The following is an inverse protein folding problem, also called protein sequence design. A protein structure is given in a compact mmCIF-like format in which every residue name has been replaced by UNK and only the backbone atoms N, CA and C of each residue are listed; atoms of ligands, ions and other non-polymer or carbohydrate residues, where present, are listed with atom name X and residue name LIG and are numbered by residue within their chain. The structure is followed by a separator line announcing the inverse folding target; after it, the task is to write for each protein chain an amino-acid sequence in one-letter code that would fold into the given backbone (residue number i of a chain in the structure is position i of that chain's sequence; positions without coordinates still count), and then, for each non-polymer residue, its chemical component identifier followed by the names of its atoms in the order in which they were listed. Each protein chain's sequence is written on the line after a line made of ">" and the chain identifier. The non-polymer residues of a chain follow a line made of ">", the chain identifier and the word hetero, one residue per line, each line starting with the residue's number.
data_IF_709440044125
#
_entry.id   IF_709440044125
#
_cell.length_a   1.000
_cell.length_b   1.000
_cell.length_c   1.000
_cell.angle_alpha   90.00
_cell.angle_beta   90.00
_cell.angle_gamma   90.00
#
_symmetry.space_group_name_H-M   'P 1'
#
loop_
_entity.id
_entity.type
_entity.pdbx_description
1 polymer ?
#
# COMPACT_ATOMS: atom_id res chain seq x y z
N UNK A 1 -4.46 -5.55 4.83
CA UNK A 1 -3.74 -6.48 4.04
C UNK A 1 -3.75 -5.90 2.05
N UNK A 2 -4.69 -5.98 1.86
CA UNK A 2 -5.44 -5.71 0.15
C UNK A 2 -4.80 -4.09 -0.59
N UNK A 3 -4.74 -3.31 0.48
CA UNK A 3 -4.41 -1.83 0.54
C UNK A 3 -2.76 -1.59 0.33
N UNK A 4 -2.47 -2.48 1.03
CA UNK A 4 -0.67 -2.01 1.50
C UNK A 4 0.25 -3.01 0.27
N UNK A 5 -1.04 -4.02 -0.26
CA UNK A 5 -0.06 -4.63 -1.38
C UNK A 5 0.20 -3.60 -2.85
N UNK A 6 -0.55 -3.08 -2.58
CA UNK A 6 -0.93 -2.24 -4.18
C UNK A 6 -0.11 -0.72 -4.10
N UNK A 7 0.40 -0.30 -3.04
CA UNK A 7 0.92 0.82 -2.29
C UNK A 7 2.61 0.61 -2.59
N UNK A 8 3.20 -0.21 -2.41
CA UNK A 8 3.97 -0.72 -2.06
C UNK A 8 4.77 -0.44 -3.82
N UNK A 9 3.88 -0.91 -4.73
CA UNK A 9 3.94 -0.93 -6.05
C UNK A 9 3.98 0.45 -6.21
N UNK A 10 3.06 1.42 -5.84
CA UNK A 10 3.45 2.71 -6.50
C UNK A 10 4.58 3.70 -6.23
N UNK A 11 5.11 3.45 -5.05
CA UNK A 11 6.37 4.08 -4.49
C UNK A 11 7.08 2.73 -4.86
N UNK A 12 7.40 1.95 -5.06
CA UNK A 12 8.74 1.12 -5.81
C UNK A 12 9.12 1.69 -7.20
N UNK A 13 7.86 2.36 -7.93
CA UNK A 13 8.23 2.51 -9.28
C UNK A 13 8.10 4.11 -9.88
N UNK A 14 7.64 4.78 -8.78
CA UNK A 14 7.80 6.88 -9.06
C UNK A 14 9.23 6.78 -8.67
N UNK A 15 10.01 6.14 -8.41
CA UNK A 15 11.55 6.27 -7.95
C UNK A 15 12.68 5.63 -8.98
N UNK A 16 11.82 4.61 -9.74
CA UNK A 16 12.93 3.80 -10.51
C UNK A 16 12.84 4.70 -12.19
N UNK A 17 13.58 5.87 -11.78
CA UNK A 17 14.11 6.84 -12.80
C UNK A 17 14.90 6.41 -14.04
N UNK A 18 14.71 4.84 -13.56
CA UNK A 18 15.58 4.25 -15.48
C UNK A 18 13.81 3.33 -16.01
N UNK A 19 12.81 4.27 -16.51
CA UNK A 19 12.28 4.00 -17.73
C UNK A 19 13.65 4.02 -18.82
N UNK A 20 14.07 2.49 -18.62
CA UNK A 20 14.40 2.65 -20.20
C UNK A 20 13.27 2.05 -21.14
N UNK A 21 13.46 2.67 -22.41
CA UNK A 21 12.16 2.17 -23.44
C UNK A 21 11.82 0.92 -23.40
N UNK A 22 10.75 0.91 -22.83
CA UNK A 22 10.46 -0.87 -22.73
C UNK A 22 9.40 -1.02 -23.99
N UNK A 23 10.11 -1.59 -25.00
CA UNK A 23 10.25 -1.53 -26.15
C UNK A 23 7.89 -2.29 -26.18
N UNK A 24 6.66 -2.43 -27.07
CA UNK A 24 5.68 -2.89 -27.03
C UNK A 24 5.40 -4.06 -27.17
N UNK A 25 5.82 -5.12 -26.04
CA UNK A 25 5.44 -6.67 -26.11
C UNK A 25 3.86 -6.90 -26.61
N UNK A 26 3.39 -6.97 -27.70
CA UNK A 26 2.27 -7.25 -28.08
C UNK A 26 0.78 -7.00 -27.38
N UNK A 27 0.41 -5.69 -27.13
CA UNK A 27 -0.88 -5.16 -27.08
C UNK A 27 -2.12 -6.31 -27.25
N UNK A 28 -2.64 -6.35 -26.30
CA UNK A 28 -3.99 -7.12 -26.63
C UNK A 28 -4.86 -5.60 -26.36
N UNK A 29 -5.22 -5.00 -27.58
CA UNK A 29 -5.50 -3.75 -28.05
C UNK A 29 -7.03 -4.48 -28.40
N UNK A 30 -7.98 -4.71 -27.50
CA UNK A 30 -9.47 -4.52 -27.78
C UNK A 30 -9.35 -3.19 -29.03
N UNK A 31 -9.31 -3.19 -30.07
CA UNK A 31 -9.79 -1.86 -31.44
C UNK A 31 -11.17 -1.33 -30.59
N UNK A 32 -11.58 -0.92 -29.54
CA UNK A 32 -12.20 -0.10 -29.62
C UNK A 32 -12.27 1.44 -30.24
N UNK A 33 -13.43 1.98 -31.53
CA UNK A 33 -13.87 2.63 -31.82
C UNK A 33 -13.70 3.94 -31.00
N UNK A 34 -12.89 4.68 -31.93
CA UNK A 34 -12.88 5.94 -30.80
C UNK A 34 -14.34 6.77 -31.28
N UNK A 35 -15.23 7.04 -30.17
CA UNK A 35 -16.48 7.71 -29.87
C UNK A 35 -16.14 9.39 -29.62
N UNK A 36 -17.26 9.55 -30.51
CA UNK A 36 -16.96 11.71 -30.19
C UNK A 36 -16.71 12.01 -28.60
N UNK A 37 -16.89 11.32 -27.54
CA UNK A 37 -16.69 12.16 -26.77
C UNK A 37 -15.49 11.74 -26.21
N UNK A 38 -14.86 10.43 -26.42
CA UNK A 38 -13.10 10.28 -26.53
C UNK A 38 -12.02 11.40 -27.28
N UNK A 39 -12.78 12.14 -28.39
CA UNK A 39 -11.94 13.11 -29.12
C UNK A 39 -11.98 14.30 -28.52
N UNK A 40 -12.57 14.78 -27.60
CA UNK A 40 -12.23 16.04 -26.90
C UNK A 40 -11.21 15.91 -25.97
N UNK A 41 -10.95 15.06 -25.61
CA UNK A 41 -9.45 15.14 -24.90
C UNK A 41 -8.78 14.66 -25.77
N UNK A 42 -8.24 14.23 -26.82
CA UNK A 42 -7.05 14.33 -27.78
C UNK A 42 -6.61 15.85 -27.53
N UNK A 43 -7.56 16.99 -27.51
CA UNK A 43 -7.32 18.18 -27.41
C UNK A 43 -7.46 18.93 -26.20
N UNK A 44 -7.25 18.41 -25.31
CA UNK A 44 -6.81 18.52 -23.84
C UNK A 44 -5.65 19.34 -23.77
N UNK A 45 -5.44 20.72 -23.43
CA UNK A 45 -4.23 21.31 -23.43
C UNK A 45 -2.93 21.13 -22.21
N UNK A 46 -3.67 20.45 -20.93
CA UNK A 46 -3.07 20.21 -19.61
C UNK A 46 -3.24 18.94 -19.44
N UNK A 47 -2.64 17.90 -19.46
CA UNK A 47 -2.46 16.62 -18.53
C UNK A 47 -2.53 17.11 -17.10
N UNK A 48 -3.24 16.04 -16.35
CA UNK A 48 -3.34 16.79 -14.56
C UNK A 48 -2.38 15.42 -14.60
N UNK A 49 -1.85 15.77 -13.02
CA UNK A 49 -1.01 14.82 -12.25
C UNK A 49 -1.72 13.77 -12.03
N UNK A 50 -3.00 13.70 -12.24
CA UNK A 50 -3.17 12.47 -11.95
C UNK A 50 -3.38 11.35 -13.21
N UNK A 51 -3.79 12.03 -13.99
CA UNK A 51 -3.93 11.59 -15.40
C UNK A 51 -2.33 10.73 -16.01
N UNK A 52 -1.63 11.65 -15.37
CA UNK A 52 0.70 11.23 -15.40
C UNK A 52 0.56 9.93 -14.73
N UNK A 53 0.15 9.87 -13.50
CA UNK A 53 0.27 8.92 -12.51
C UNK A 53 -0.66 7.79 -13.27
N UNK A 54 -1.63 7.71 -13.74
CA UNK A 54 -2.72 6.46 -13.80
C UNK A 54 -1.96 5.90 -15.47
N UNK A 55 -1.81 7.07 -15.97
CA UNK A 55 -0.91 6.60 -17.20
C UNK A 55 0.35 5.79 -17.30
N UNK A 56 1.19 6.33 -16.12
CA UNK A 56 1.87 5.26 -15.51
C UNK A 56 1.70 3.90 -14.83
N UNK A 57 1.31 4.23 -14.18
CA UNK A 57 0.34 2.71 -13.16
C UNK A 57 -0.24 1.83 -14.67
N UNK A 58 -0.79 2.42 -15.71
CA UNK A 58 -1.26 1.60 -16.65
C UNK A 58 0.01 0.99 -17.33
N UNK A 59 1.12 1.13 -17.81
CA UNK A 59 2.29 0.74 -18.16
C UNK A 59 3.59 -0.21 -17.47
N UNK A 60 3.08 -0.18 -15.94
CA UNK A 60 3.81 -0.22 -15.11
C UNK A 60 3.23 -1.74 -14.18
N UNK A 61 2.25 -2.08 -13.97
CA UNK A 61 1.16 -3.13 -13.26
C UNK A 61 1.13 -4.25 -14.28
N UNK A 62 1.65 -5.41 -13.84
CA UNK A 62 1.83 -6.29 -14.38
C UNK A 62 0.29 -6.75 -14.53
N UNK A 63 -0.47 -6.10 -15.07
CA UNK A 63 -1.89 -6.67 -15.39
C UNK A 63 -2.87 -8.43 -15.72
N UNK A 64 -1.50 -8.73 -17.03
CA UNK A 64 -1.69 -10.03 -16.86
C UNK A 64 -1.86 -10.80 -16.00
N UNK A 65 -0.95 -10.78 -15.14
CA UNK A 65 -0.07 -11.40 -14.23
C UNK A 65 -1.14 -12.13 -12.93
N UNK A 66 -1.81 -10.65 -12.69
CA UNK A 66 -2.51 -10.22 -11.55
C UNK A 66 -4.00 -11.03 -12.17
N UNK A 67 -4.34 -10.86 -13.24
CA UNK A 67 -5.93 -11.33 -13.36
C UNK A 67 -5.80 -12.76 -13.12
N UNK A 68 -4.80 -13.26 -13.76
CA UNK A 68 -4.13 -15.22 -13.52
C UNK A 68 -4.79 -15.33 -12.55
N UNK A 69 -3.91 -14.63 -11.07
CA UNK A 69 -4.02 -15.34 -9.62
C UNK A 69 -5.56 -15.10 -9.74
N UNK A 70 -6.62 -14.38 -10.09
CA UNK A 70 -7.82 -13.80 -9.42
C UNK A 70 -8.84 -14.94 -10.28
N UNK A 71 -8.48 -14.76 -11.90
CA UNK A 71 -9.46 -15.46 -12.84
C UNK A 71 -10.11 -16.77 -12.29
N UNK A 72 -9.49 -17.62 -11.10
CA UNK A 72 -10.07 -19.01 -10.95
C UNK A 72 -11.07 -19.06 -9.70
N UNK A 73 -11.39 -17.59 -9.26
CA UNK A 73 -11.85 -17.15 -8.14
C UNK A 73 -13.07 -16.47 -8.61
N UNK A 74 -13.08 -15.59 -10.04
CA UNK A 74 -13.99 -14.59 -10.19
C UNK A 74 -14.95 -15.36 -11.02
N UNK A 75 -16.64 -14.77 -10.44
CA UNK A 75 -17.73 -14.83 -11.19
C UNK A 75 -17.59 -15.94 -12.35
N UNK A 76 -17.82 -16.42 -12.95
CA UNK A 76 -18.21 -17.22 -14.79
C UNK A 76 -19.50 -16.91 -15.42
N UNK A 77 -19.85 -16.94 -16.44
CA UNK A 77 -20.94 -16.32 -16.62
C UNK A 77 -22.21 -17.63 -16.54
N UNK A 78 -23.43 -17.25 -16.15
CA UNK A 78 -24.26 -18.08 -15.88
C UNK A 78 -25.50 -17.58 -16.15
N UNK A 79 -26.74 -17.66 -15.76
CA UNK A 79 -28.26 -17.51 -16.03
C UNK A 79 -28.33 -15.82 -15.25
N UNK A 80 -27.80 -15.38 -14.50
CA UNK A 80 -27.68 -14.33 -13.53
C UNK A 80 -27.19 -12.94 -13.96
N UNK A 81 -27.32 -11.85 -13.25
CA UNK A 81 -27.20 -10.77 -13.62
C UNK A 81 -25.21 -11.11 -13.83
N UNK A 82 -25.08 -10.09 -15.56
CA UNK A 82 -23.67 -10.88 -16.10
C UNK A 82 -22.40 -9.90 -15.02
N UNK A 83 -21.46 -10.84 -14.47
CA UNK A 83 -20.08 -10.48 -13.85
C UNK A 83 -19.58 -8.86 -14.83
N UNK A 84 -19.26 -8.16 -14.13
CA UNK A 84 -18.71 -6.92 -14.55
C UNK A 84 -17.19 -7.41 -14.90
N UNK A 85 -16.07 -6.98 -16.21
CA UNK A 85 -14.86 -7.62 -16.73
C UNK A 85 -13.85 -7.44 -15.59
N UNK A 86 -13.36 -8.43 -15.53
CA UNK A 86 -12.58 -8.80 -14.29
C UNK A 86 -11.34 -7.88 -14.49
N UNK A 87 -11.01 -7.56 -15.64
CA UNK A 87 -9.99 -6.16 -15.69
C UNK A 87 -10.47 -5.04 -15.36
N UNK A 88 -11.44 -4.30 -15.84
CA UNK A 88 -12.08 -3.12 -15.17
C UNK A 88 -12.30 -3.29 -13.36
N UNK A 89 -13.09 -4.12 -12.52
CA UNK A 89 -12.79 -4.18 -11.48
C UNK A 89 -11.63 -4.19 -10.80
N UNK A 90 -10.81 -4.82 -11.28
CA UNK A 90 -9.24 -4.96 -10.99
C UNK A 90 -8.92 -3.56 -10.72
N UNK A 91 -9.13 -3.00 -12.05
CA UNK A 91 -8.35 -1.77 -12.09
C UNK A 91 -9.17 -0.42 -11.01
N UNK A 92 -10.50 -0.91 -11.09
CA UNK A 92 -11.16 0.05 -9.93
C UNK A 92 -10.45 -0.21 -8.18
N UNK A 93 -10.50 -1.61 -8.10
CA UNK A 93 -9.70 -1.51 -6.97
C UNK A 93 -8.39 -1.24 -6.70
N UNK A 94 -7.78 -0.98 -7.61
CA UNK A 94 -6.32 -0.79 -7.41
C UNK A 94 -6.36 0.76 -7.27
N UNK A 95 -7.56 1.39 -8.43
CA UNK A 95 -7.92 3.14 -7.57
C UNK A 95 -8.34 3.43 -6.52
N UNK A 96 -8.86 2.35 -5.77
CA UNK A 96 -9.72 2.71 -4.50
C UNK A 96 -8.65 2.85 -3.34
N UNK A 97 -7.17 1.87 -3.83
CA UNK A 97 -5.96 1.86 -3.01
C UNK A 97 -5.55 3.02 -2.74
N UNK A 98 -5.06 3.57 -4.82
CA UNK A 98 -4.05 4.49 -4.56
C UNK A 98 -4.86 5.73 -4.03
N UNK A 99 -5.82 6.48 -4.38
CA UNK A 99 -6.56 7.85 -4.03
C UNK A 99 -7.52 7.17 -2.84
N UNK A 100 -7.48 5.79 -1.72
CA UNK A 100 -7.69 5.79 -0.87
C UNK A 100 -9.76 6.10 -0.89
N UNK A 101 -10.24 5.65 -1.81
CA UNK A 101 -11.75 5.93 -1.71
C UNK A 101 -12.16 4.88 -1.33
N UNK A 102 -13.70 4.92 -1.06
CA UNK A 102 -14.37 4.10 -0.57
C UNK A 102 -15.55 3.73 -1.74
N UNK A 103 -16.02 2.65 -1.40
CA UNK A 103 -16.87 2.39 -2.27
C UNK A 103 -17.46 3.02 -3.04
N UNK A 104 -18.50 3.54 -2.45
CA UNK A 104 -19.34 4.53 -2.63
C UNK A 104 -18.76 6.18 -3.03
N UNK A 105 -17.30 6.52 -2.82
CA UNK A 105 -16.63 7.34 -3.70
C UNK A 105 -16.02 6.80 -4.41
N UNK A 106 -15.51 5.85 -5.20
CA UNK A 106 -15.44 5.00 -6.32
C UNK A 106 -16.08 4.98 -7.54
N UNK A 107 -17.69 4.28 -6.93
CA UNK A 107 -18.75 4.20 -7.66
C UNK A 107 -18.78 6.43 -8.30
N UNK A 108 -18.92 6.94 -7.48
CA UNK A 108 -19.08 8.78 -7.75
C UNK A 108 -17.59 9.36 -8.34
N UNK A 109 -16.35 8.57 -8.34
CA UNK A 109 -15.44 9.30 -9.09
C UNK A 109 -15.26 8.02 -10.56
N UNK A 110 -16.01 7.41 -10.80
CA UNK A 110 -16.05 6.74 -11.94
C UNK A 110 -16.82 7.64 -12.65
N UNK A 111 -18.14 8.12 -12.56
CA UNK A 111 -19.40 9.02 -12.89
C UNK A 111 -18.86 11.04 -12.69
N UNK A 112 -17.83 11.13 -12.13
CA UNK A 112 -17.36 12.50 -12.35
C UNK A 112 -15.68 12.46 -12.93
N UNK A 113 -14.89 11.53 -12.62
CA UNK A 113 -13.48 11.67 -13.21
C UNK A 113 -13.31 11.12 -14.64
N UNK A 114 -13.18 11.26 -15.29
CA UNK A 114 -12.96 10.97 -16.92
C UNK A 114 -11.92 9.79 -16.77
N UNK A 115 -11.14 10.52 -16.11
CA UNK A 115 -9.30 9.79 -16.25
C UNK A 115 -9.62 8.42 -14.82
N UNK A 116 -10.34 8.65 -13.95
CA UNK A 116 -10.49 7.04 -13.30
C UNK A 116 -11.31 5.95 -14.66
N UNK A 117 -12.32 6.64 -14.77
CA UNK A 117 -13.16 6.00 -15.93
C UNK A 117 -12.46 5.12 -16.85
N UNK A 118 -11.70 5.88 -17.72
CA UNK A 118 -10.56 5.53 -18.77
C UNK A 118 -9.63 4.92 -18.37
N UNK A 119 -9.05 4.91 -17.06
CA UNK A 119 -7.91 3.72 -16.67
C UNK A 119 -8.92 2.81 -15.95
N UNK A 120 -10.15 2.54 -15.61
CA UNK A 120 -10.90 0.89 -15.24
C UNK A 120 -11.31 0.79 -17.02
N UNK A 121 -10.84 1.12 -17.96
CA UNK A 121 -11.59 0.65 -19.49
C UNK A 121 -13.11 0.65 -19.76
N UNK A 122 -13.66 1.51 -18.79
CA UNK A 122 -15.37 1.49 -19.17
C UNK A 122 -15.14 2.75 -20.13
N UNK A 123 -15.87 2.85 -21.32
CA UNK A 123 -16.43 3.48 -22.28
C UNK A 123 -18.12 4.24 -20.96
N UNK A 124 -18.15 5.47 -21.88
CA UNK A 124 -19.33 5.96 -21.60
C UNK A 124 -20.76 5.54 -22.09
N UNK A 125 -20.87 4.45 -22.50
CA UNK A 125 -21.55 3.44 -22.34
C UNK A 125 -21.86 2.35 -21.85
N UNK A 126 -20.88 2.44 -21.04
CA UNK A 126 -20.16 0.80 -20.40
C UNK A 126 -21.46 1.14 -18.83
N UNK A 127 -21.57 0.05 -18.02
CA UNK A 127 -22.45 0.37 -17.07
C UNK A 127 -21.70 0.74 -15.78
N UNK A 128 -21.72 1.69 -15.19
CA UNK A 128 -20.57 1.90 -13.83
C UNK A 128 -21.14 0.80 -13.11
N UNK A 129 -20.30 0.07 -12.49
CA UNK A 129 -20.35 -0.56 -11.21
C UNK A 129 -20.96 0.58 -10.00
N UNK A 130 -22.30 0.09 -9.77
CA UNK A 130 -22.63 0.37 -8.21
C UNK A 130 -21.70 -0.01 -6.70
N UNK A 131 -22.03 0.32 -5.97
CA UNK A 131 -21.40 0.38 -4.77
C UNK A 131 -21.23 -1.53 -4.47
N UNK A 132 -22.57 -2.00 -4.30
CA UNK A 132 -22.52 -2.96 -3.85
C UNK A 132 -21.64 -3.82 -5.30
N UNK A 133 -21.68 -3.79 -5.97
CA UNK A 133 -20.36 -4.48 -7.05
C UNK A 133 -19.35 -4.33 -6.73
N UNK A 134 -18.44 -3.05 -6.11
CA UNK A 134 -17.46 -3.18 -5.66
C UNK A 134 -17.03 -3.76 -4.50
N UNK A 135 -17.61 -3.42 -3.77
CA UNK A 135 -17.80 -4.54 -2.45
C UNK A 135 -17.67 -5.67 -2.42
N UNK A 136 -18.87 -6.66 -3.17
CA UNK A 136 -18.62 -7.95 -3.60
C UNK A 136 -16.91 -8.29 -3.82
N UNK A 137 -16.88 -7.78 -4.82
CA UNK A 137 -15.65 -8.03 -5.40
C UNK A 137 -14.18 -7.91 -4.36
N UNK A 138 -13.71 -6.61 -3.38
CA UNK A 138 -13.18 -6.49 -2.40
C UNK A 138 -13.22 -8.21 -1.64
N UNK A 139 -14.97 -8.25 -1.20
CA UNK A 139 -15.32 -9.73 -0.60
C UNK A 139 -14.64 -10.66 -0.88
N UNK A 140 -14.35 -10.99 -2.60
CA UNK A 140 -14.40 -11.77 -3.09
C UNK A 140 -12.25 -12.09 -2.46
N UNK A 141 -11.74 -10.86 -2.90
CA UNK A 141 -10.33 -10.51 -2.60
C UNK A 141 -9.90 -11.30 -0.72
N UNK A 142 -11.13 -10.79 0.00
CA UNK A 142 -10.32 -11.00 1.47
C UNK A 142 -10.75 -12.51 1.79
N UNK A 143 -12.09 -13.22 1.16
CA UNK A 143 -12.39 -14.95 0.97
C UNK A 143 -11.37 -15.56 0.65
N UNK A 144 -10.82 -15.32 -0.10
CA UNK A 144 -9.78 -15.93 -0.71
C UNK A 144 -8.45 -15.80 -0.60
N UNK A 145 -8.00 -14.57 0.27
CA UNK A 145 -6.82 -14.27 0.93
C UNK A 145 -5.72 -13.70 -0.58
N UNK A 146 -6.13 -13.35 -1.29
CA UNK A 146 -5.42 -13.43 -2.70
C UNK A 146 -4.77 -12.01 -2.64
N UNK A 147 -5.27 -10.85 -1.40
CA UNK A 147 -4.55 -9.66 -0.94
C UNK A 147 -2.62 -9.93 -0.52
N UNK A 148 -2.58 -11.11 -0.20
CA UNK A 148 -1.02 -11.48 0.32
C UNK A 148 -0.54 -12.29 -0.85
N UNK A 149 -1.20 -12.84 -1.65
CA UNK A 149 -0.73 -13.57 -3.02
C UNK A 149 -0.23 -12.50 -3.93
N UNK A 150 -1.31 -11.04 -4.25
CA UNK A 150 -0.94 -10.50 -4.87
C UNK A 150 0.25 -9.98 -4.79
N UNK A 151 0.23 -9.03 -3.16
CA UNK A 151 1.71 -8.88 -2.69
C UNK A 151 2.98 -9.20 -3.11
N UNK A 152 3.01 -10.87 -2.79
CA UNK A 152 4.13 -11.66 -2.67
C UNK A 152 4.19 -11.49 -4.39
N UNK A 153 3.56 -11.61 -5.40
CA UNK A 153 3.44 -12.02 -6.91
C UNK A 153 3.81 -10.44 -7.48
N UNK A 154 3.26 -8.88 -7.14
CA UNK A 154 3.74 -8.14 -7.33
C UNK A 154 5.64 -7.33 -6.98
N UNK A 155 6.01 -8.24 -5.93
CA UNK A 155 7.01 -8.20 -4.89
C UNK A 155 7.91 -8.78 -5.87
N UNK A 156 7.70 -10.04 -6.24
CA UNK A 156 8.55 -10.79 -7.25
C UNK A 156 8.53 -10.02 -8.92
N UNK A 157 7.85 -9.58 -9.08
CA UNK A 157 7.76 -8.87 -10.34
C UNK A 157 9.29 -7.77 -10.21
N UNK A 158 8.67 -7.00 -9.29
CA UNK A 158 9.42 -5.79 -9.08
C UNK A 158 11.24 -6.24 -9.09
N UNK A 159 11.96 -7.27 -8.63
CA UNK A 159 13.11 -8.33 -8.21
C UNK A 159 13.18 -8.91 -9.50
N UNK A 160 11.96 -9.57 -10.25
CA UNK A 160 12.77 -9.74 -11.82
C UNK A 160 13.15 -8.24 -12.97
N UNK A 161 11.54 -7.47 -12.38
CA UNK A 161 13.13 -5.64 -13.25
C UNK A 161 13.83 -5.32 -12.75
N UNK A 162 14.58 -5.94 -11.73
CA UNK A 162 15.67 -5.71 -11.66
C UNK A 162 16.07 -4.11 -10.68
N UNK A 163 14.66 -4.21 -10.00
CA UNK A 163 14.34 -2.88 -8.86
C UNK A 163 15.37 -3.63 -7.76
N UNK A 164 16.84 -3.20 -7.80
CA UNK A 164 17.68 -4.09 -6.73
C UNK A 164 16.91 -3.58 -5.29
N UNK A 165 16.67 -4.44 -4.84
CA UNK A 165 16.88 -4.36 -3.64
C UNK A 165 17.98 -4.40 -2.85
N UNK A 166 17.94 -3.15 -2.52
CA UNK A 166 19.50 -3.14 -1.51
C UNK A 166 19.41 -3.61 -0.17
N UNK A 167 20.77 -4.37 0.30
CA UNK A 167 20.84 -5.14 1.85
C UNK A 167 20.61 -4.15 2.76
N UNK A 168 19.43 -3.56 3.06
CA UNK A 168 19.31 -2.77 3.81
C UNK A 168 17.32 -2.62 3.91
N UNK A 169 17.35 -2.25 5.35
CA UNK A 169 15.69 -1.85 5.43
C UNK A 169 15.40 -1.05 6.72
N UNK A 170 14.09 -0.77 6.37
CA UNK A 170 13.91 1.11 6.70
C UNK A 170 12.37 -0.12 7.71
N UNK A 171 12.41 0.47 8.82
CA UNK A 171 11.42 -0.32 9.49
C UNK A 171 10.41 1.03 10.20
N UNK A 172 8.99 0.90 10.25
CA UNK A 172 8.23 1.73 10.62
C UNK A 172 6.66 1.03 11.13
N UNK A 173 5.90 1.92 12.06
CA UNK A 173 4.69 1.10 12.49
C UNK A 173 3.61 2.39 12.49
N UNK A 174 2.31 2.27 11.75
CA UNK A 174 1.15 3.31 11.84
C UNK A 174 0.07 2.76 12.59
N UNK A 175 -0.74 3.44 13.23
CA UNK A 175 -1.90 3.02 13.98
C UNK A 175 -3.16 2.96 12.78
N UNK A 176 -4.06 2.17 12.21
CA UNK A 176 -5.15 2.56 11.78
C UNK A 176 -6.19 2.60 12.84
N UNK A 177 -7.07 4.02 12.63
CA UNK A 177 -7.88 3.48 13.56
C UNK A 177 -8.84 3.16 12.89
N UNK A 178 -9.60 2.32 13.94
CA UNK A 178 -11.46 2.20 13.49
C UNK A 178 -12.15 2.50 14.51
N UNK A 179 -13.33 2.84 14.47
CA UNK A 179 -13.91 3.40 15.48
C UNK A 179 -14.51 2.25 16.36
N UNK A 180 -14.36 3.20 17.65
CA UNK A 180 -14.44 2.26 19.13
C UNK A 180 -16.10 2.01 19.58
N UNK A 181 -16.75 2.10 18.42
CA UNK A 181 -18.62 1.97 18.36
C UNK A 181 -18.68 0.73 18.54
N UNK A 182 -19.49 0.07 19.34
CA UNK A 182 -20.62 -0.90 19.00
C UNK A 182 -21.57 -0.98 19.19
N UNK A 183 -21.87 0.15 17.75
CA UNK A 183 -23.11 0.14 17.32
C UNK A 183 -23.31 -0.75 16.10
N UNK A 184 -23.12 -2.16 15.96
CA UNK A 184 -22.56 -2.66 15.20
C UNK A 184 -23.68 -4.15 15.40
N UNK A 185 -24.49 -4.84 14.46
CA UNK A 185 -25.39 -6.13 14.51
C UNK A 185 -25.17 -6.98 15.97
N UNK A 186 -24.15 -7.20 16.14
CA UNK A 186 -23.16 -7.76 17.19
C UNK A 186 -23.30 -6.63 18.69
N UNK A 187 -23.46 -5.64 18.33
CA UNK A 187 -23.37 -4.83 19.94
C UNK A 187 -21.63 -5.06 20.54
N UNK A 188 -20.98 -5.42 19.50
CA UNK A 188 -19.00 -6.12 20.25
C UNK A 188 -18.63 -5.09 19.35
N UNK A 189 -17.22 -5.45 19.80
CA UNK A 189 -16.50 -4.37 18.96
C UNK A 189 -15.54 -5.61 18.71
N UNK A 190 -14.93 -5.31 17.87
CA UNK A 190 -14.16 -6.17 16.67
C UNK A 190 -13.06 -7.05 17.75
N UNK A 191 -13.08 -8.33 17.72
CA UNK A 191 -12.30 -8.69 18.71
C UNK A 191 -10.92 -9.24 18.64
N UNK A 192 -9.99 -8.94 17.21
CA UNK A 192 -9.24 -8.58 17.22
C UNK A 192 -8.32 -7.15 17.26
N UNK A 193 -9.29 -6.11 17.39
CA UNK A 193 -8.52 -4.88 17.71
C UNK A 193 -8.35 -4.60 19.05
N UNK A 194 -7.76 -3.80 19.52
CA UNK A 194 -7.03 -3.12 20.78
C UNK A 194 -6.96 -1.62 20.88
N UNK A 195 -7.36 -0.97 21.80
CA UNK A 195 -6.38 0.13 22.59
C UNK A 195 -5.50 0.53 23.19
N UNK A 196 -4.53 1.25 21.65
CA UNK A 196 -3.11 2.00 22.47
C UNK A 196 -3.05 3.30 22.87
N UNK A 197 -2.44 3.90 23.49
CA UNK A 197 -2.33 5.78 24.42
C UNK A 197 -0.77 5.55 23.30
N UNK A 198 -1.31 6.78 22.61
CA UNK A 198 -0.03 7.30 21.89
C UNK A 198 -0.34 9.18 21.66
N UNK A 199 0.91 9.97 22.19
CA UNK A 199 0.62 11.09 22.02
C UNK A 199 -0.40 11.71 23.46
N UNK A 200 -0.49 10.87 24.40
CA UNK A 200 -1.54 11.07 24.64
C UNK A 200 -3.27 11.14 24.71
N UNK A 201 -2.98 10.43 23.61
CA UNK A 201 -4.42 10.23 23.11
C UNK A 201 -4.53 8.92 22.96
N UNK A 202 -5.63 8.09 23.54
CA UNK A 202 -6.19 6.54 23.02
C UNK A 202 -6.78 6.66 21.60
N UNK A 203 -6.25 5.14 20.97
CA UNK A 203 -6.72 5.02 19.97
C UNK A 203 -6.67 3.27 19.76
N UNK A 204 -8.18 2.83 19.22
CA UNK A 204 -8.57 1.77 19.11
C UNK A 204 -8.83 1.39 17.48
N UNK A 205 -7.88 0.19 17.29
CA UNK A 205 -7.27 -0.37 16.35
C UNK A 205 -6.80 -1.10 15.91
N UNK A 206 -6.09 -0.96 14.80
CA UNK A 206 -4.36 -2.24 14.57
C UNK A 206 -3.69 -1.11 14.59
N UNK A 207 -2.46 -1.79 14.23
CA UNK A 207 -1.17 -1.19 13.46
C UNK A 207 -0.85 -2.43 12.51
N UNK A 208 -0.44 -1.41 11.63
CA UNK A 208 0.31 -1.91 10.33
C UNK A 208 1.96 -1.74 10.60
N UNK A 209 2.78 -2.74 11.02
CA UNK A 209 4.03 -2.41 10.93
C UNK A 209 4.77 -2.80 8.73
N UNK A 210 5.65 -2.04 8.82
CA UNK A 210 6.10 -2.20 7.13
C UNK A 210 7.50 -2.60 7.48
N UNK A 211 8.42 -2.76 6.57
CA UNK A 211 9.89 -3.19 6.20
C UNK A 211 10.14 -2.62 4.51
N UNK A 212 10.76 -1.72 4.61
CA UNK A 212 10.54 -0.84 3.12
C UNK A 212 12.14 -1.10 2.80
N UNK A 213 12.49 -1.41 1.73
CA UNK A 213 13.95 -1.39 1.07
C UNK A 213 14.77 0.46 1.36
N UNK A 214 15.87 0.58 1.75
CA UNK A 214 16.61 1.74 1.93
C UNK A 214 16.55 2.76 0.62
N UNK A 215 16.80 2.09 -0.57
CA UNK A 215 17.52 2.24 -1.74
C UNK A 215 16.20 3.15 -2.63
N UNK A 216 15.18 1.42 -2.92
CA UNK A 216 13.99 1.95 -3.63
C UNK A 216 13.17 2.34 -2.78
N UNK A 217 12.65 2.44 -1.96
CA UNK A 217 11.89 2.73 -0.79
C UNK A 217 10.58 1.33 -0.73
N UNK A 218 11.10 0.27 -1.80
CA UNK A 218 10.24 -0.33 -1.91
C UNK A 218 9.43 -1.54 -0.67
N UNK A 219 7.97 -1.30 -0.58
CA UNK A 219 7.91 -2.33 0.70
C UNK A 219 8.15 -3.43 0.29
N UNK A 220 8.77 -4.13 1.38
CA UNK A 220 9.02 -5.54 0.78
C UNK A 220 8.44 -6.58 1.73
N UNK A 221 8.00 -6.13 3.00
CA UNK A 221 7.10 -7.16 3.99
C UNK A 221 5.88 -5.64 4.64
N UNK A 222 5.24 -6.17 5.30
CA UNK A 222 4.16 -5.79 6.18
C UNK A 222 3.77 -6.76 7.02
N UNK A 223 2.97 -6.74 8.26
CA UNK A 223 2.41 -7.38 9.01
C UNK A 223 1.31 -6.17 9.56
N UNK A 224 0.38 -7.00 10.28
CA UNK A 224 -0.99 -5.95 11.07
C UNK A 224 -1.12 -7.22 12.29
N UNK A 225 -1.15 -5.66 13.10
CA UNK A 225 -1.12 -6.38 14.46
C UNK A 225 -2.28 -5.73 15.43
N UNK A 226 -2.89 -6.12 16.29
CA UNK A 226 -3.70 -5.31 17.49
C UNK A 226 -3.13 -3.74 17.83
N UNK A 227 -3.82 -2.66 18.02
CA UNK A 227 -2.50 -1.43 18.21
C UNK A 227 -2.12 -1.44 20.00
N UNK A 228 -2.19 -2.61 20.31
CA UNK A 228 -1.44 -2.37 21.61
C UNK A 228 -0.10 -4.01 21.49
N UNK A 229 -0.24 -4.27 20.59
CA UNK A 229 1.11 -5.15 20.49
C UNK A 229 2.71 -3.92 20.00
N UNK A 230 3.21 -4.77 20.57
CA UNK A 230 5.12 -3.93 21.02
C UNK A 230 5.72 -4.28 19.27
N UNK A 231 5.86 -3.04 18.83
CA UNK A 231 6.47 -2.77 17.87
C UNK A 231 7.76 -3.60 17.64
N UNK A 232 8.72 -3.98 18.39
CA UNK A 232 9.26 -4.87 18.97
C UNK A 232 9.62 -6.05 18.20
N UNK A 233 8.58 -6.42 18.87
CA UNK A 233 8.02 -8.17 18.43
C UNK A 233 7.92 -8.48 16.93
N UNK A 234 7.34 -7.49 15.88
CA UNK A 234 7.15 -7.25 14.22
C UNK A 234 8.61 -7.12 13.77
N UNK A 235 9.87 -6.84 14.21
CA UNK A 235 11.04 -6.33 13.48
C UNK A 235 11.33 -7.73 13.00
N UNK A 236 11.51 -9.07 13.48
CA UNK A 236 11.71 -10.52 12.90
C UNK A 236 10.98 -10.24 11.49
N UNK A 237 9.82 -9.69 10.93
CA UNK A 237 8.93 -10.44 10.22
C UNK A 237 8.99 -9.24 8.80
N UNK A 238 9.70 -8.18 9.50
CA UNK A 238 10.32 -6.81 8.82
C UNK A 238 11.52 -6.77 8.03
N UNK A 239 12.36 -7.72 8.52
CA UNK A 239 13.58 -8.03 7.95
C UNK A 239 13.74 -9.23 6.88
N UNK A 240 14.75 -9.05 5.80
CA UNK A 240 15.27 -9.68 5.04
C UNK A 240 16.40 -10.63 5.04
N UNK A 241 16.49 -11.77 5.05
CA UNK A 241 17.79 -12.61 5.23
C UNK A 241 18.95 -12.45 4.97
N UNK A 242 19.41 -11.77 3.87
CA UNK A 242 20.35 -10.61 3.46
C UNK A 242 20.40 -9.09 3.83
N UNK A 243 19.57 -8.79 4.48
CA UNK A 243 19.96 -7.05 4.59
C UNK A 243 21.31 -6.77 5.65
N UNK A 244 21.84 -6.41 5.25
CA UNK A 244 23.31 -5.39 6.55
C UNK A 244 23.25 -4.40 6.87
N UNK A 245 21.53 -4.03 7.51
CA UNK A 245 21.29 -2.87 7.89
C UNK A 245 20.29 -2.35 8.11
N UNK A 246 20.01 -2.06 9.43
CA UNK A 246 18.79 -1.75 10.06
C UNK A 246 18.07 -0.60 10.25
N UNK A 247 17.50 0.38 9.84
CA UNK A 247 16.80 1.89 10.61
C UNK A 247 15.47 1.54 11.09
N UNK A 248 15.44 2.00 12.08
CA UNK A 248 14.06 1.36 13.39
C UNK A 248 13.92 2.87 14.38
N UNK A 249 12.93 3.23 14.61
CA UNK A 249 12.44 3.71 15.65
C UNK A 249 13.14 3.94 16.93
N UNK A 250 13.15 4.44 18.08
CA UNK A 250 13.48 3.63 19.37
C UNK A 250 12.64 2.67 19.61
N UNK A 251 10.52 2.96 19.12
CA UNK A 251 10.16 1.44 19.59
C UNK A 251 10.27 -0.03 19.46
N UNK A 252 11.19 -0.01 18.43
CA UNK A 252 11.90 -1.30 18.08
C UNK A 252 13.21 -1.56 18.59
N UNK A 253 13.92 -0.62 19.80
CA UNK A 253 14.94 -0.86 20.46
C UNK A 253 14.80 -2.03 21.22
N UNK A 254 15.49 -3.30 21.22
CA UNK A 254 15.91 -4.20 22.42
C UNK A 254 17.40 -4.63 22.35
N UNK A 255 17.99 -4.73 23.25
CA UNK A 255 19.45 -5.49 23.77
C UNK A 255 19.96 -7.06 23.07
N UNK A 256 18.41 -7.75 23.23
CA UNK A 256 18.50 -9.47 22.38
C UNK A 256 18.90 -8.90 20.86
N UNK A 257 17.87 -8.33 20.09
CA UNK A 257 18.51 -8.30 19.07
C UNK A 257 19.04 -7.27 18.22
N UNK A 258 19.90 -6.32 18.99
CA UNK A 258 21.05 -5.40 18.41
C UNK A 258 22.44 -6.60 18.81
N UNK A 259 22.47 -7.48 19.69
CA UNK A 259 23.67 -8.52 20.28
C UNK A 259 23.07 -9.34 18.73
N UNK A 260 22.25 -9.84 18.80
CA UNK A 260 21.93 -10.43 17.48
C UNK A 260 22.23 -10.09 16.21
N UNK A 261 21.93 -8.67 15.70
CA UNK A 261 21.90 -8.28 14.49
C UNK A 261 23.53 -7.94 14.61
N UNK A 262 24.57 -7.71 15.52
CA UNK A 262 26.14 -7.58 15.10
C UNK A 262 26.19 -8.82 15.25
N UNK A 263 26.51 -10.18 15.88
CA UNK A 263 26.82 -11.33 15.25
C UNK A 263 26.20 -11.87 14.30
N UNK A 264 25.14 -11.63 13.35
CA UNK A 264 25.07 -11.68 12.06
C UNK A 264 26.11 -10.47 10.90
N UNK A 265 26.51 -9.75 11.39
CA UNK A 265 26.92 -8.60 10.66
C UNK A 265 26.52 -7.63 10.31
N UNK A 266 24.88 -7.04 10.91
CA UNK A 266 24.49 -6.34 10.56
C UNK A 266 24.42 -5.18 10.92
N UNK A 267 24.48 -3.76 10.51
CA UNK A 267 24.60 -2.70 11.20
C UNK A 267 23.00 -2.56 12.10
N UNK A 268 23.04 -2.15 13.33
CA UNK A 268 22.05 -1.51 14.11
C UNK A 268 21.91 -0.31 14.03
N UNK A 269 20.96 0.36 13.22
CA UNK A 269 20.58 1.54 13.17
C UNK A 269 19.38 2.43 13.74
N UNK A 270 18.84 1.37 14.51
CA UNK A 270 17.54 1.40 16.03
C UNK A 270 17.95 3.34 16.39
N UNK A 271 17.12 3.88 16.64
CA UNK A 271 17.45 4.81 17.68
C UNK A 271 17.34 4.55 19.32
N UNK A 272 17.98 5.32 19.83
CA UNK A 272 18.39 4.84 21.67
C UNK A 272 17.42 5.08 21.91
N UNK A 273 16.66 4.82 22.88
CA UNK A 273 16.12 4.98 23.92
C UNK A 273 16.14 6.19 25.01
N UNK A 274 16.12 7.04 25.77
CA UNK A 274 16.47 7.67 27.22
C UNK A 274 16.10 6.18 28.07
N UNK A 275 17.31 6.24 29.14
CA UNK A 275 16.91 5.44 30.32
C UNK A 275 16.63 6.05 31.27
N UNK A 276 15.83 5.12 32.06
CA UNK A 276 15.11 5.57 33.53
C UNK A 276 16.00 6.62 34.36
N UNK A 277 16.18 8.06 34.50
CA UNK A 277 16.71 8.91 35.21
C UNK A 277 17.76 9.58 34.39
N UNK A 278 18.17 8.90 33.32
CA UNK A 278 19.12 9.08 32.31
C UNK A 278 18.80 10.15 31.36
N UNK A 279 19.66 11.11 30.89
CA UNK A 279 19.09 11.85 30.04
C UNK A 279 20.04 11.06 28.69
N UNK A 280 19.42 11.35 27.40
CA UNK A 280 20.69 10.77 26.44
C UNK A 280 21.92 12.11 25.67
N UNK A 281 23.07 11.13 25.69
CA UNK A 281 24.10 12.14 25.58
C UNK A 281 24.28 12.75 23.88
N UNK A 282 24.85 13.88 23.96
CA UNK A 282 24.90 14.80 22.59
C UNK A 282 25.14 14.18 21.69
N UNK A 283 26.05 12.24 21.79
CA UNK A 283 26.43 11.54 20.74
C UNK A 283 24.92 11.05 20.23
N UNK A 284 24.68 10.13 21.10
CA UNK A 284 23.20 9.51 20.95
C UNK A 284 22.21 10.14 20.36
N UNK A 285 21.85 11.55 20.78
CA UNK A 285 20.71 12.75 20.19
C UNK A 285 21.33 13.02 18.58
N UNK A 286 22.48 13.13 18.25
CA UNK A 286 23.42 13.27 16.91
C UNK A 286 23.31 11.91 15.94
N UNK A 287 23.24 10.94 16.54
CA UNK A 287 23.39 9.54 15.87
C UNK A 287 21.56 9.14 15.68
N UNK A 288 20.67 9.73 16.68
CA UNK A 288 19.45 9.21 16.38
C UNK A 288 18.92 9.99 15.74
N UNK A 289 19.19 11.43 15.22
CA UNK A 289 19.00 12.64 14.27
C UNK A 289 19.73 11.99 12.83
N UNK A 290 20.52 11.69 12.64
CA UNK A 290 20.66 10.65 11.60
C UNK A 290 19.97 10.30 10.96
N UNK A 291 19.99 8.80 12.16
CA UNK A 291 18.70 7.81 11.66
C UNK A 291 17.45 7.62 11.38
N UNK A 292 17.63 9.05 11.58
CA UNK A 292 15.83 9.26 11.78
C UNK A 292 15.37 10.06 10.55
N UNK A 293 16.45 10.66 9.73
CA UNK A 293 16.65 11.54 8.52
C UNK A 293 16.56 10.35 7.66
N UNK A 294 17.22 9.32 7.50
CA UNK A 294 17.16 8.61 6.39
C UNK A 294 15.67 7.64 6.60
N UNK A 295 15.66 6.74 8.41
CA UNK A 295 14.17 6.92 8.40
C UNK A 295 13.18 7.06 8.09
N UNK A 296 12.56 8.79 7.89
CA UNK A 296 12.01 9.35 7.49
C UNK A 296 11.42 9.37 5.81
N UNK A 297 11.92 8.46 5.18
CA UNK A 297 11.76 7.94 3.64
C UNK A 297 10.48 7.02 4.30
N UNK A 298 10.65 5.99 4.86
CA UNK A 298 9.52 5.15 5.10
C UNK A 298 8.43 5.76 5.60
N UNK A 299 8.15 7.21 5.24
CA UNK A 299 6.99 7.70 6.22
C UNK A 299 6.25 8.16 4.68
N UNK A 300 6.57 8.06 3.48
CA UNK A 300 6.09 8.42 2.57
C UNK A 300 5.32 7.13 2.21
N UNK A 301 5.40 5.99 2.58
CA UNK A 301 4.39 4.49 2.20
C UNK A 301 2.74 4.88 3.22
N UNK A 302 3.18 5.61 4.27
CA UNK A 302 1.54 5.80 5.06
C UNK A 302 1.29 7.15 4.61
N UNK A 303 1.85 7.86 3.66
CA UNK A 303 0.81 8.90 3.33
C UNK A 303 -0.52 8.75 2.41
N UNK A 304 -0.46 7.31 2.31
CA UNK A 304 -2.02 6.86 1.14
C UNK A 304 -2.78 6.27 1.78
N UNK A 305 -1.83 5.75 3.13
CA UNK A 305 -3.00 4.70 4.16
C UNK A 305 -4.01 6.00 4.99
N UNK A 306 -5.57 6.09 5.26
CA UNK A 306 -5.61 6.85 6.05
C UNK A 306 -5.32 6.09 7.56
N UNK A 307 -4.27 7.03 8.12
CA UNK A 307 -3.47 6.57 9.40
C UNK A 307 -4.25 7.48 10.46
N UNK A 308 -3.92 7.65 11.71
CA UNK A 308 -4.38 8.22 12.75
C UNK A 308 -3.70 9.62 12.77
N UNK A 309 -2.41 9.75 11.55
CA UNK A 309 -1.37 10.56 11.46
C UNK A 309 -2.06 11.40 10.31
N UNK A 310 -2.87 11.09 9.69
CA UNK A 310 -3.48 11.69 8.04
C UNK A 310 -4.89 12.47 8.66
N UNK A 311 -5.27 11.88 9.91
CA UNK A 311 -6.78 12.60 10.52
C UNK A 311 -6.29 13.84 10.91
N UNK A 312 -5.38 14.02 11.23
CA UNK A 312 -4.77 15.10 12.06
C UNK A 312 -4.46 16.34 11.00
N UNK A 313 -4.08 15.86 9.73
CA UNK A 313 -4.30 17.19 8.49
C UNK A 313 -5.34 17.42 7.93
N UNK A 314 -6.48 16.87 7.82
CA UNK A 314 -8.12 17.36 7.45
C UNK A 314 -8.82 18.08 8.13
N UNK A 315 -8.29 19.02 9.25
CA UNK A 315 -9.02 19.58 10.31
C UNK A 315 -8.47 21.08 9.97
N UNK A 316 -9.39 21.72 8.70
CA UNK A 316 -9.18 23.35 8.86
C UNK A 316 -10.95 23.46 7.71
#
# INVERSE_FOLDING_TARGET
>A
MSGLTIMSFKESLTKSNKCEIIQPHKQYCRMKQIIFASAEYTHKKVITKRDLFLNEMEKTVPWVRLLNIIEPYYPKKGKGRTPMPMESILRIYFLQQWCSLSDSAAEHALYDMDCMRRFAQLDLLDAIPDETTILNFRRLIEKHQLSAIIFADINQYLVEKGIKVSQGSMVDATIIQAPSSTKNKDKKRDPDMRSTRKNNQYYFGFKIHIGTDINSNAIHSATVTPANEADVNELPKLLRKDDKVVFADAGYTSDTYKRGAHSFGMSWKVNDKRKPKKNMSSSQKKQNRKNSQIRARVEYCFRVIPTSKTVHLNKR
#
